data_IF_860960440174
#
_entry.id   IF_860960440174
#
_cell.length_a   1.000
_cell.length_b   1.000
_cell.length_c   1.000
_cell.angle_alpha   90.00
_cell.angle_beta   90.00
_cell.angle_gamma   90.00
#
_symmetry.space_group_name_H-M   'P 1'
#
loop_
_entity.id
_entity.type
_entity.pdbx_description
1 polymer ?
#
# COMPACT_ATOMS: atom_id res chain seq x y z
N UNK A 1 9.44 -4.28 -10.90
CA UNK A 1 9.97 -3.14 -11.38
C UNK A 1 9.58 -3.47 -12.96
N UNK A 2 9.12 -3.14 -13.88
CA UNK A 2 8.75 -2.92 -15.24
C UNK A 2 10.04 -3.91 -15.97
N UNK A 3 9.26 -5.12 -17.33
CA UNK A 3 10.27 -5.58 -18.15
C UNK A 3 10.56 -4.77 -19.02
N UNK A 4 11.48 -3.96 -19.41
CA UNK A 4 11.69 -3.29 -20.60
C UNK A 4 12.31 -4.03 -21.39
N UNK A 5 11.46 -4.18 -22.88
CA UNK A 5 12.01 -4.93 -23.90
C UNK A 5 13.54 -4.19 -25.06
N UNK A 6 14.47 -4.62 -24.92
CA UNK A 6 16.05 -4.15 -24.66
C UNK A 6 16.73 -3.98 -23.49
N UNK A 7 16.03 -4.25 -22.51
CA UNK A 7 16.78 -3.57 -21.27
C UNK A 7 18.15 -4.33 -20.76
N UNK A 8 19.07 -3.84 -21.02
CA UNK A 8 20.34 -4.59 -20.82
C UNK A 8 20.51 -4.58 -19.39
N UNK A 9 20.21 -3.70 -18.71
CA UNK A 9 20.08 -3.28 -17.02
C UNK A 9 19.62 -4.14 -16.10
N UNK A 10 19.38 -5.07 -16.33
CA UNK A 10 18.31 -6.13 -15.41
C UNK A 10 19.03 -6.25 -14.25
N UNK A 11 20.40 -6.21 -14.29
CA UNK A 11 21.32 -6.31 -12.81
C UNK A 11 21.09 -5.41 -11.85
N UNK A 12 21.01 -3.69 -12.48
CA UNK A 12 21.18 -2.72 -11.84
C UNK A 12 19.43 -2.75 -11.04
N UNK A 13 18.28 -3.13 -11.82
CA UNK A 13 17.33 -3.43 -11.03
C UNK A 13 17.02 -4.27 -9.88
N UNK A 14 18.02 -5.70 -10.20
CA UNK A 14 17.78 -6.34 -9.21
C UNK A 14 18.61 -5.97 -8.06
N UNK A 15 19.76 -5.47 -8.20
CA UNK A 15 20.39 -4.24 -6.95
C UNK A 15 19.31 -3.65 -6.39
N UNK A 16 18.96 -2.54 -7.17
CA UNK A 16 17.91 -1.59 -6.63
C UNK A 16 17.28 -2.33 -5.38
N UNK A 17 16.39 -3.64 -6.29
CA UNK A 17 15.65 -4.35 -5.80
C UNK A 17 16.20 -5.13 -3.79
N UNK A 18 17.06 -5.65 -3.96
CA UNK A 18 18.28 -6.07 -2.78
C UNK A 18 18.32 -5.08 -1.71
N UNK A 19 18.75 -3.84 -2.11
CA UNK A 19 19.24 -2.15 -1.73
C UNK A 19 18.09 -2.41 -0.73
N UNK A 20 16.53 -1.62 -1.46
CA UNK A 20 15.24 -1.59 -1.00
C UNK A 20 14.71 -2.43 -0.12
N UNK A 21 15.15 -3.96 -0.22
CA UNK A 21 14.44 -4.52 0.60
C UNK A 21 15.35 -5.32 1.97
N UNK A 22 16.80 -4.25 1.84
CA UNK A 22 18.01 -4.77 2.54
C UNK A 22 17.37 -4.28 4.05
N UNK A 23 18.07 -4.26 5.14
CA UNK A 23 18.16 -4.39 6.54
C UNK A 23 18.30 -2.47 6.85
N UNK A 24 19.96 -2.16 6.45
CA UNK A 24 20.29 -1.42 6.63
C UNK A 24 19.13 -0.65 5.86
N UNK A 25 19.06 -0.68 4.37
CA UNK A 25 18.23 0.72 4.05
C UNK A 25 16.80 0.84 4.64
N UNK A 26 16.02 -0.46 5.08
CA UNK A 26 14.56 -0.37 5.78
C UNK A 26 14.75 0.57 7.05
N UNK A 27 16.03 0.14 7.87
CA UNK A 27 16.35 0.82 8.97
C UNK A 27 16.31 2.34 8.84
N UNK A 28 17.49 2.81 7.58
CA UNK A 28 17.69 4.45 7.39
C UNK A 28 16.68 4.63 6.93
N UNK A 29 15.91 4.17 5.60
CA UNK A 29 14.98 4.95 5.19
C UNK A 29 13.78 5.30 6.52
N UNK A 30 13.38 4.33 7.54
CA UNK A 30 11.99 4.30 7.99
C UNK A 30 12.23 5.65 9.56
N UNK A 31 13.40 5.47 9.88
CA UNK A 31 14.14 6.08 11.01
C UNK A 31 13.82 8.18 10.50
N UNK A 32 14.19 7.69 8.72
CA UNK A 32 14.22 9.39 8.43
C UNK A 32 12.43 9.85 7.71
N UNK A 33 12.06 8.90 7.77
CA UNK A 33 10.56 9.06 7.25
C UNK A 33 9.31 9.06 8.48
N UNK A 34 9.68 8.21 9.11
CA UNK A 34 8.69 8.66 10.48
C UNK A 34 7.63 7.22 10.55
N UNK A 35 8.22 6.01 9.56
CA UNK A 35 7.82 5.00 9.35
C UNK A 35 8.44 3.64 10.10
N UNK A 36 7.36 2.62 9.70
CA UNK A 36 8.64 1.28 10.41
C UNK A 36 8.68 0.36 8.86
N UNK A 37 9.29 -0.13 9.45
CA UNK A 37 10.15 -1.00 8.69
C UNK A 37 8.99 -2.12 8.18
N UNK A 38 8.80 -2.55 6.55
CA UNK A 38 8.56 -3.43 6.18
C UNK A 38 8.69 -4.98 6.46
N UNK A 39 10.24 -5.26 6.84
CA UNK A 39 10.15 -6.65 7.04
C UNK A 39 9.99 -6.29 9.06
N UNK A 40 10.09 -7.68 9.44
CA UNK A 40 10.08 -7.99 10.61
C UNK A 40 11.13 -8.19 11.72
N UNK A 41 12.24 -8.69 10.51
CA UNK A 41 13.73 -9.00 11.36
C UNK A 41 14.53 -7.91 11.28
N UNK A 42 14.15 -6.51 11.20
CA UNK A 42 14.59 -5.17 11.42
C UNK A 42 15.03 -5.03 13.06
N UNK A 43 15.61 -4.70 13.65
CA UNK A 43 15.40 -4.18 15.12
C UNK A 43 15.38 -2.39 15.25
N UNK A 44 14.44 -2.35 16.05
CA UNK A 44 13.28 -1.08 16.09
C UNK A 44 14.24 -0.39 17.11
N UNK A 45 15.29 -0.67 17.52
CA UNK A 45 15.98 -0.43 19.06
C UNK A 45 16.39 1.30 19.10
N UNK A 46 16.27 1.85 18.06
CA UNK A 46 16.37 3.15 17.76
C UNK A 46 15.25 4.10 17.26
N UNK A 47 14.50 3.44 16.91
CA UNK A 47 12.94 3.84 16.99
C UNK A 47 11.99 4.37 18.21
N UNK A 48 11.53 5.52 17.89
CA UNK A 48 10.48 6.05 18.44
C UNK A 48 9.54 5.24 19.20
N UNK A 49 8.79 5.42 20.14
CA UNK A 49 7.84 4.64 20.91
C UNK A 49 6.28 4.29 19.84
N UNK A 50 6.23 5.55 19.18
CA UNK A 50 5.09 5.28 18.42
C UNK A 50 5.17 3.98 17.32
N UNK A 51 6.68 3.70 16.63
CA UNK A 51 7.09 2.91 15.66
C UNK A 51 7.21 2.24 16.13
N UNK A 52 7.61 1.49 17.71
CA UNK A 52 7.12 0.01 18.58
C UNK A 52 5.66 -0.32 18.50
N UNK A 53 4.76 0.53 18.91
CA UNK A 53 3.22 0.25 19.13
C UNK A 53 2.81 -0.21 17.45
N UNK A 54 3.22 0.84 16.28
CA UNK A 54 2.46 0.58 15.55
C UNK A 54 3.52 -1.08 14.53
N UNK A 55 4.31 -1.17 14.93
CA UNK A 55 4.92 -2.37 14.57
C UNK A 55 4.10 -3.90 15.07
N UNK A 56 3.84 -3.33 16.99
CA UNK A 56 3.64 -4.46 17.17
C UNK A 56 2.22 -4.49 16.76
N UNK A 57 1.03 -3.79 16.11
CA UNK A 57 -0.15 -3.76 15.97
C UNK A 57 -0.15 -4.54 14.49
N UNK A 58 1.04 -4.11 13.62
CA UNK A 58 0.82 -4.56 12.94
C UNK A 58 1.39 -6.09 12.58
N UNK A 59 2.01 -6.71 13.77
CA UNK A 59 2.73 -8.22 13.74
C UNK A 59 1.11 -8.96 14.13
N UNK A 60 0.35 -7.94 15.52
CA UNK A 60 -0.76 -8.94 15.80
C UNK A 60 -1.90 -9.02 14.56
N UNK A 61 -1.77 -8.19 13.62
CA UNK A 61 -3.04 -7.95 12.85
C UNK A 61 -2.83 -8.81 11.84
N UNK A 62 -1.03 -9.06 11.31
CA UNK A 62 -0.78 -9.99 10.22
C UNK A 62 -1.23 -11.53 10.65
N UNK A 63 -1.03 -11.82 12.21
CA UNK A 63 -0.76 -13.04 12.91
C UNK A 63 -2.40 -13.43 13.14
N UNK A 64 -3.50 -12.40 12.94
CA UNK A 64 -4.28 -12.86 13.71
C UNK A 64 -5.35 -12.28 12.12
N UNK A 65 -5.20 -12.45 11.22
CA UNK A 65 -5.58 -12.27 9.27
C UNK A 65 -6.29 -11.08 9.76
N UNK A 66 -6.32 -10.42 10.51
CA UNK A 66 -6.64 -9.01 10.13
C UNK A 66 -6.25 -7.81 9.61
N UNK A 67 -5.06 -7.76 8.78
CA UNK A 67 -3.95 -7.04 8.37
C UNK A 67 -4.34 -6.78 6.52
N UNK A 68 -5.42 -5.49 6.84
CA UNK A 68 -6.09 -5.12 5.72
C UNK A 68 -4.97 -4.35 4.37
N UNK A 69 -4.70 -4.56 3.39
CA UNK A 69 -3.95 -4.13 2.39
C UNK A 69 -4.39 -2.71 2.55
N UNK A 70 -3.47 -1.85 2.03
CA UNK A 70 -3.92 -0.23 1.70
C UNK A 70 -4.20 0.22 0.60
N UNK A 71 -5.63 0.32 0.72
CA UNK A 71 -6.19 1.11 -0.71
C UNK A 71 -5.31 2.26 -1.40
N UNK A 72 -5.69 3.10 -0.94
CA UNK A 72 -4.42 4.27 -1.26
C UNK A 72 -3.12 4.38 -1.38
N UNK A 73 -2.65 3.25 -1.30
CA UNK A 73 -1.19 2.79 -1.83
C UNK A 73 -1.47 1.91 -3.07
N UNK A 74 -2.82 1.72 -3.63
CA UNK A 74 -2.83 0.91 -4.62
C UNK A 74 -2.55 -0.86 -4.30
N UNK A 75 -2.59 -1.38 -3.01
CA UNK A 75 -2.37 -2.61 -2.54
C UNK A 75 -3.37 -3.56 -2.61
N UNK A 76 -4.66 -3.02 -2.21
CA UNK A 76 -6.12 -3.68 -2.27
C UNK A 76 -6.82 -3.93 -3.05
N UNK A 77 -6.87 -3.67 -4.30
CA UNK A 77 -7.50 -3.87 -5.61
C UNK A 77 -6.86 -4.02 -6.47
N UNK A 78 -7.25 -4.60 -7.56
CA UNK A 78 -6.93 -3.85 -8.93
C UNK A 78 -7.21 -2.52 -9.65
N UNK A 79 -6.50 -2.22 -10.55
CA UNK A 79 -6.24 -0.82 -11.19
C UNK A 79 -7.91 -0.59 -11.15
N UNK A 80 -8.56 -1.59 -12.01
CA UNK A 80 -9.99 -1.23 -12.50
C UNK A 80 -10.91 -0.73 -11.33
N UNK A 81 -11.13 -1.82 -10.64
CA UNK A 81 -11.86 -1.65 -8.97
C UNK A 81 -11.42 -0.58 -8.40
N UNK A 82 -10.07 -0.04 -8.20
CA UNK A 82 -9.32 1.08 -7.66
C UNK A 82 -10.23 2.44 -8.19
N UNK A 83 -9.90 2.58 -9.66
CA UNK A 83 -10.83 3.84 -10.61
C UNK A 83 -12.21 3.51 -10.35
N UNK A 84 -12.85 2.50 -10.37
CA UNK A 84 -14.32 2.85 -10.42
C UNK A 84 -14.68 3.27 -8.73
N UNK A 85 -13.71 2.91 -7.98
CA UNK A 85 -14.38 3.72 -6.57
C UNK A 85 -14.48 5.18 -6.52
N UNK A 86 -12.69 5.76 -6.98
CA UNK A 86 -12.45 7.30 -7.02
C UNK A 86 -13.13 7.48 -8.34
N UNK A 87 -13.52 7.01 -9.14
CA UNK A 87 -14.50 7.97 -9.88
C UNK A 87 -16.07 8.19 -9.56
N UNK A 88 -16.81 6.83 -8.36
CA UNK A 88 -17.79 7.17 -8.04
C UNK A 88 -17.83 8.25 -6.68
N UNK A 89 -16.61 7.82 -6.05
CA UNK A 89 -16.11 9.12 -5.26
C UNK A 89 -16.59 10.70 -5.41
N UNK A 90 -15.38 10.85 -6.44
CA UNK A 90 -15.10 11.88 -7.45
C UNK A 90 -16.95 12.90 -7.46
N UNK A 91 -17.67 11.68 -8.52
CA UNK A 91 -18.60 12.07 -9.19
C UNK A 91 -19.26 12.46 -8.08
N UNK A 92 -19.59 11.64 -6.67
CA UNK A 92 -20.70 11.98 -5.49
C UNK A 92 -20.21 13.21 -4.56
N UNK A 93 -19.00 13.30 -4.75
CA UNK A 93 -18.48 14.93 -4.23
C UNK A 93 -18.88 16.01 -5.09
N UNK A 94 -18.57 15.93 -6.36
CA UNK A 94 -18.93 16.72 -7.50
C UNK A 94 -20.06 17.10 -7.92
N UNK A 95 -21.09 16.69 -7.24
CA UNK A 95 -22.70 16.49 -8.23
C UNK A 95 -23.72 16.79 -6.53
N UNK A 96 -25.02 16.77 -7.33
CA UNK A 96 -25.89 16.83 -5.68
C UNK A 96 -26.55 14.95 -5.09
N UNK A 97 -25.71 14.39 -6.04
CA UNK A 97 -26.21 12.73 -5.63
C UNK A 97 -26.19 12.28 -4.35
N UNK A 98 -27.18 11.94 -4.36
CA UNK A 98 -27.18 11.59 -2.57
C UNK A 98 -26.43 10.18 -2.34
N UNK A 99 -25.94 9.91 -0.95
CA UNK A 99 -25.18 8.81 -0.44
C UNK A 99 -25.67 7.69 -0.87
N UNK A 100 -27.02 7.49 -0.99
CA UNK A 100 -27.86 6.23 -1.29
C UNK A 100 -27.52 5.60 -2.85
N UNK A 101 -27.30 6.78 -3.74
CA UNK A 101 -27.26 6.84 -4.79
C UNK A 101 -25.79 6.26 -5.57
N UNK A 102 -24.97 6.77 -4.57
CA UNK A 102 -23.07 7.00 -4.69
C UNK A 102 -23.03 5.46 -4.35
N UNK A 103 -23.82 4.93 -3.00
CA UNK A 103 -23.88 3.47 -3.06
C UNK A 103 -24.05 2.34 -4.11
N UNK A 104 -25.13 2.36 -4.34
CA UNK A 104 -25.63 2.05 -5.45
C UNK A 104 -24.77 1.70 -6.40
N UNK A 105 -24.75 2.84 -7.31
CA UNK A 105 -23.50 2.78 -7.87
C UNK A 105 -21.50 2.51 -7.80
N UNK A 106 -21.37 2.33 -6.56
CA UNK A 106 -20.45 2.22 -6.18
C UNK A 106 -20.15 0.21 -6.16
N UNK A 107 -21.17 -0.02 -5.85
CA UNK A 107 -21.32 -1.63 -5.97
C UNK A 107 -21.28 -1.96 -7.39
N UNK A 108 -22.64 -1.72 -8.43
CA UNK A 108 -22.42 -1.92 -9.63
C UNK A 108 -20.93 -1.86 -10.02
N UNK A 109 -20.33 -0.65 -9.84
CA UNK A 109 -19.36 -0.49 -10.80
C UNK A 109 -18.14 -1.30 -10.14
N UNK A 110 -18.39 -1.41 -9.08
CA UNK A 110 -17.01 -3.02 -8.47
C UNK A 110 -17.54 -4.43 -9.21
N UNK A 111 -18.68 -4.56 -9.06
CA UNK A 111 -19.03 -5.55 -9.57
C UNK A 111 -18.76 -6.42 -11.13
N UNK A 112 -19.32 -5.08 -11.99
CA UNK A 112 -18.71 -4.98 -13.12
C UNK A 112 -17.22 -4.88 -13.52
N UNK A 113 -16.49 -4.51 -12.51
CA UNK A 113 -14.71 -4.94 -12.78
C UNK A 113 -13.93 -5.58 -12.38
N UNK A 114 -15.28 -7.10 -11.92
CA UNK A 114 -14.13 -8.14 -11.54
C UNK A 114 -13.90 -8.89 -13.03
#
# INVERSE_FOLDING_TARGET
MFKVKGNERQEGQKLLAKLVVGKNFQKVFNLNKGSIPARTDVSLGEFDHCAHVSAADMNASSVGGTLLPSYAHGMALRGAQAGAITDTVTAHFNSNMSSKEAVAMLVKAIDNSK
#
